data_IF_198055781740
#
_entry.id   IF_198055781740
#
_cell.length_a   1.000
_cell.length_b   1.000
_cell.length_c   1.000
_cell.angle_alpha   90.00
_cell.angle_beta   90.00
_cell.angle_gamma   90.00
#
_symmetry.space_group_name_H-M   'P 1'
#
loop_
_entity.id
_entity.type
_entity.pdbx_description
1 polymer ?
#
# COMPACT_ATOMS: atom_id res chain seq x y z
N UNK A 1 24.23 -47.11 -20.07
CA UNK A 1 22.38 -46.84 -20.00
C UNK A 1 22.71 -46.71 -18.38
N UNK A 2 23.16 -45.41 -17.70
CA UNK A 2 22.87 -45.43 -16.49
C UNK A 2 21.78 -44.17 -16.16
N UNK A 3 21.23 -44.66 -15.32
CA UNK A 3 19.94 -43.77 -14.69
C UNK A 3 20.44 -42.43 -13.89
N UNK A 4 19.90 -41.07 -14.31
CA UNK A 4 20.34 -40.09 -13.87
C UNK A 4 19.07 -39.86 -12.74
N UNK A 5 19.32 -39.93 -11.94
CA UNK A 5 17.80 -39.73 -10.85
C UNK A 5 17.98 -38.58 -10.16
N UNK A 6 17.20 -37.66 -10.86
CA UNK A 6 16.72 -36.34 -10.93
C UNK A 6 16.14 -36.13 -9.50
N UNK A 7 17.53 -35.48 -8.10
CA UNK A 7 16.65 -35.11 -6.62
C UNK A 7 16.01 -33.96 -7.29
N UNK A 8 14.95 -34.33 -6.30
CA UNK A 8 13.98 -32.77 -6.41
C UNK A 8 14.67 -32.19 -5.36
N UNK A 9 14.36 -30.61 -5.59
CA UNK A 9 14.72 -29.82 -4.56
C UNK A 9 14.02 -30.05 -3.42
N UNK A 10 14.77 -29.73 -1.96
CA UNK A 10 14.21 -30.17 -0.74
C UNK A 10 13.17 -28.68 -0.71
N UNK A 11 11.70 -28.59 -0.32
CA UNK A 11 11.22 -27.44 0.00
C UNK A 11 11.35 -27.05 1.08
N UNK A 12 11.35 -25.87 0.90
CA UNK A 12 11.74 -24.82 1.96
C UNK A 12 10.94 -24.75 2.85
N UNK A 13 11.60 -24.45 4.24
CA UNK A 13 10.25 -24.57 5.54
C UNK A 13 9.12 -23.59 5.35
N UNK A 14 7.65 -24.12 5.33
CA UNK A 14 6.61 -23.17 5.34
C UNK A 14 6.71 -22.19 6.56
N UNK A 15 7.27 -21.01 6.89
CA UNK A 15 6.66 -20.46 8.23
C UNK A 15 5.38 -20.97 8.77
N UNK A 16 5.01 -21.32 9.93
CA UNK A 16 4.22 -21.70 10.60
C UNK A 16 2.92 -20.68 11.05
N UNK A 17 2.39 -19.75 10.52
CA UNK A 17 1.64 -18.78 11.52
C UNK A 17 0.84 -19.22 12.61
N UNK A 18 0.84 -18.68 13.50
CA UNK A 18 -0.51 -18.69 14.39
C UNK A 18 -0.42 -17.27 15.09
N UNK A 19 -1.60 -16.87 14.56
CA UNK A 19 -2.03 -15.41 15.41
C UNK A 19 -1.85 -15.49 16.50
N UNK A 20 -1.69 -14.39 17.36
CA UNK A 20 -1.75 -14.27 18.58
C UNK A 20 -3.01 -13.44 19.15
N UNK A 21 -3.72 -14.10 19.43
CA UNK A 21 -5.17 -13.35 19.61
C UNK A 21 -5.01 -13.02 20.80
N UNK A 22 -4.32 -11.65 21.21
CA UNK A 22 -4.21 -11.19 22.62
C UNK A 22 -5.68 -10.56 22.63
N UNK A 23 -6.53 -11.31 23.81
CA UNK A 23 -8.25 -11.04 23.92
C UNK A 23 -9.23 -11.82 22.98
N UNK A 24 -9.03 -13.29 22.83
CA UNK A 24 -10.29 -13.87 22.45
C UNK A 24 -10.89 -13.89 23.49
N UNK A 25 -11.59 -12.79 23.96
CA UNK A 25 -12.87 -13.10 24.99
C UNK A 25 -13.95 -13.59 24.11
N UNK A 26 -14.46 -14.36 24.53
CA UNK A 26 -15.46 -14.98 23.36
C UNK A 26 -16.84 -14.10 24.19
N UNK A 27 -16.65 -12.87 23.14
CA UNK A 27 -17.92 -12.14 23.23
C UNK A 27 -18.67 -12.59 22.40
N UNK A 28 -20.13 -12.95 23.00
CA UNK A 28 -21.35 -13.49 22.43
C UNK A 28 -21.21 -12.95 20.73
N UNK A 29 -21.87 -13.96 20.02
CA UNK A 29 -21.78 -13.90 18.84
C UNK A 29 -22.97 -12.20 18.65
N UNK A 30 -21.87 -11.69 18.11
CA UNK A 30 -22.62 -10.24 17.83
C UNK A 30 -23.03 -10.58 16.51
N UNK A 31 -23.92 -10.37 16.02
CA UNK A 31 -24.19 -9.96 14.72
C UNK A 31 -22.95 -9.03 14.26
N UNK A 32 -22.30 -8.93 12.84
CA UNK A 32 -21.36 -8.04 13.55
C UNK A 32 -22.16 -6.22 13.22
N UNK A 33 -21.37 -5.42 13.43
CA UNK A 33 -21.49 -4.50 13.60
C UNK A 33 -22.03 -3.86 11.76
N UNK A 34 -22.94 -3.10 11.71
CA UNK A 34 -23.12 -1.79 10.48
C UNK A 34 -21.68 -0.95 10.89
N UNK A 35 -21.12 -0.61 9.31
CA UNK A 35 -20.34 0.54 9.20
C UNK A 35 -21.23 1.75 9.73
N UNK A 36 -20.76 2.37 10.77
CA UNK A 36 -21.89 4.25 10.99
C UNK A 36 -20.45 5.08 11.32
N UNK A 37 -20.70 5.64 10.45
CA UNK A 37 -19.37 6.78 10.31
C UNK A 37 -19.22 7.40 11.04
N UNK A 38 -20.31 8.49 11.89
CA UNK A 38 -20.39 8.93 13.07
C UNK A 38 -20.04 8.18 14.40
N UNK A 39 -19.85 6.99 14.46
CA UNK A 39 -19.16 6.08 15.56
C UNK A 39 -17.83 5.69 15.00
N UNK A 40 -17.84 4.80 14.18
CA UNK A 40 -16.33 4.71 13.60
C UNK A 40 -15.12 5.35 13.23
N UNK A 41 -15.71 7.13 12.11
CA UNK A 41 -14.62 7.29 11.68
C UNK A 41 -14.04 8.29 12.67
N UNK A 42 -12.95 8.29 13.51
CA UNK A 42 -11.92 9.19 14.13
C UNK A 42 -11.27 9.96 13.73
N UNK A 43 -11.65 10.91 12.20
CA UNK A 43 -10.63 11.65 11.75
C UNK A 43 -10.27 12.65 12.54
N UNK A 44 -8.91 12.75 12.26
CA UNK A 44 -7.68 14.04 12.82
C UNK A 44 -7.34 14.24 11.73
N UNK A 45 -6.93 15.45 10.91
CA UNK A 45 -5.75 15.89 10.34
C UNK A 45 -4.70 15.34 10.99
N UNK A 46 -3.56 14.77 9.50
CA UNK A 46 -2.56 14.58 9.75
C UNK A 46 -1.42 16.08 10.30
N UNK A 47 -0.72 16.16 11.23
CA UNK A 47 0.11 17.07 11.23
C UNK A 47 0.75 17.85 10.33
N UNK A 48 1.36 16.87 9.57
CA UNK A 48 2.37 17.72 8.09
C UNK A 48 1.47 16.55 6.82
N UNK A 49 2.03 17.02 6.18
CA UNK A 49 1.27 16.65 4.40
C UNK A 49 2.42 17.22 3.76
N UNK A 50 3.43 16.60 2.75
CA UNK A 50 4.13 16.62 2.30
C UNK A 50 3.84 16.60 0.56
N UNK A 51 4.01 18.16 -0.11
CA UNK A 51 3.66 18.31 -1.59
C UNK A 51 4.90 16.98 -2.15
N UNK A 52 5.26 16.83 -3.64
CA UNK A 52 5.92 16.11 -4.73
C UNK A 52 6.66 17.10 -4.71
N UNK A 53 6.73 18.38 -4.61
CA UNK A 53 7.57 19.28 -4.74
C UNK A 53 8.68 19.69 -3.60
N UNK A 54 8.44 19.45 -2.80
CA UNK A 54 8.94 19.09 -1.09
C UNK A 54 9.44 17.94 -1.40
N UNK A 55 9.70 17.06 -1.57
CA UNK A 55 10.15 15.81 -1.63
C UNK A 55 10.85 16.09 -3.28
N UNK A 56 11.33 17.26 -3.80
CA UNK A 56 11.92 16.76 -4.57
C UNK A 56 11.40 16.97 -5.96
N UNK A 57 10.43 15.97 -6.15
CA UNK A 57 10.03 15.74 -7.41
C UNK A 57 9.14 16.79 -8.41
N UNK A 58 9.04 16.83 -9.78
CA UNK A 58 8.71 17.45 -10.07
C UNK A 58 6.67 17.49 -10.35
N UNK A 59 6.26 18.82 -10.42
CA UNK A 59 4.83 18.97 -10.34
C UNK A 59 4.13 17.55 -11.11
N UNK A 60 4.30 17.43 -12.34
CA UNK A 60 3.98 16.32 -13.11
C UNK A 60 4.41 14.94 -12.86
N UNK A 61 4.95 14.75 -11.75
CA UNK A 61 5.58 13.17 -11.48
C UNK A 61 4.29 12.53 -11.24
N UNK A 62 3.40 12.95 -10.34
CA UNK A 62 2.41 12.35 -9.95
C UNK A 62 1.10 12.88 -10.91
N UNK A 63 -0.20 12.24 -9.88
CA UNK A 63 -1.71 12.47 -9.79
C UNK A 63 -2.01 13.43 -9.56
N UNK A 64 -1.31 14.12 -8.41
CA UNK A 64 -2.24 14.59 -7.16
C UNK A 64 -0.40 15.57 -7.09
N UNK A 65 -0.58 16.82 -6.22
CA UNK A 65 0.67 17.78 -5.94
C UNK A 65 0.72 17.41 -4.30
N UNK A 66 -0.16 16.24 -3.86
CA UNK A 66 0.50 15.61 -2.29
C UNK A 66 1.35 14.47 -2.99
N UNK A 67 2.48 14.00 -2.15
CA UNK A 67 3.31 12.91 -1.84
C UNK A 67 3.30 12.07 -0.92
N UNK A 68 3.07 12.58 0.21
CA UNK A 68 2.58 11.69 1.44
C UNK A 68 2.09 12.77 2.85
N UNK A 69 1.25 12.03 3.80
CA UNK A 69 0.57 12.24 4.41
C UNK A 69 1.53 12.24 6.14
N UNK A 70 2.05 12.68 6.88
CA UNK A 70 1.98 11.96 8.55
C UNK A 70 1.00 11.08 8.83
N UNK A 71 1.05 10.20 9.49
CA UNK A 71 0.07 9.41 9.87
C UNK A 71 -0.82 10.47 10.53
N UNK A 72 -2.04 9.83 10.40
CA UNK A 72 -3.60 10.69 11.08
C UNK A 72 -4.37 9.75 11.45
N UNK A 73 -5.13 10.00 12.68
CA UNK A 73 -6.17 9.05 12.84
C UNK A 73 -7.49 9.10 11.65
N UNK A 74 -7.67 7.81 11.82
CA UNK A 74 -8.77 7.78 10.65
C UNK A 74 -10.11 7.24 11.27
N UNK A 75 -9.85 5.96 11.79
CA UNK A 75 -10.89 4.76 12.13
C UNK A 75 -10.83 4.67 13.94
N UNK A 76 -12.15 5.02 14.46
CA UNK A 76 -12.07 4.57 15.87
C UNK A 76 -11.37 2.97 16.36
N UNK A 77 -11.17 3.43 17.51
CA UNK A 77 -10.36 1.45 17.97
C UNK A 77 -11.47 0.92 17.46
N UNK A 78 -12.80 0.87 18.52
CA UNK A 78 -13.85 0.18 18.27
C UNK A 78 -14.16 -0.61 16.45
N UNK A 79 -13.81 0.63 15.39
CA UNK A 79 -13.94 0.03 14.18
C UNK A 79 -13.11 -0.74 13.87
N UNK A 80 -11.37 -0.40 14.33
CA UNK A 80 -10.35 -1.75 13.95
C UNK A 80 -10.53 -3.15 14.62
N UNK A 81 -11.28 -2.56 15.91
CA UNK A 81 -11.74 -4.13 16.50
C UNK A 81 -12.39 -4.90 15.38
N UNK A 82 -13.76 -3.94 14.95
CA UNK A 82 -14.19 -4.69 13.91
C UNK A 82 -13.81 -5.44 12.98
N UNK A 83 -12.89 -4.60 12.24
CA UNK A 83 -11.48 -4.98 10.97
C UNK A 83 -10.97 -6.44 11.41
N UNK A 84 -10.67 -6.34 12.71
CA UNK A 84 -9.57 -7.55 13.08
C UNK A 84 -10.65 -8.56 12.95
N UNK A 85 -12.04 -8.58 13.56
CA UNK A 85 -12.98 -9.68 13.58
C UNK A 85 -13.10 -9.90 12.39
N UNK A 86 -13.31 -9.60 11.24
CA UNK A 86 -13.28 -10.25 9.61
C UNK A 86 -11.97 -10.68 9.36
N UNK A 87 -10.88 -9.95 9.29
CA UNK A 87 -9.45 -10.47 8.53
C UNK A 87 -9.15 -11.95 9.25
N UNK A 88 -9.66 -12.40 11.04
CA UNK A 88 -9.49 -13.56 11.47
C UNK A 88 -9.99 -14.38 11.32
N UNK A 89 -11.41 -14.24 10.44
CA UNK A 89 -12.11 -15.47 10.43
C UNK A 89 -11.86 -16.29 9.94
N UNK A 90 -11.71 -17.81 9.79
CA UNK A 90 -11.16 -19.13 9.22
C UNK A 90 -11.72 -18.96 7.99
N UNK A 91 -12.67 -18.98 7.01
CA UNK A 91 -12.59 -19.03 6.02
C UNK A 91 -11.95 -17.50 5.00
N UNK A 92 -11.79 -16.67 6.03
CA UNK A 92 -10.52 -15.58 4.90
C UNK A 92 -9.47 -15.94 5.11
N UNK A 93 -8.70 -16.63 6.24
CA UNK A 93 -7.57 -17.17 6.08
C UNK A 93 -6.84 -18.16 5.12
N UNK A 94 -8.22 -18.95 5.01
CA UNK A 94 -8.17 -20.09 4.20
C UNK A 94 -8.61 -19.74 2.16
N UNK A 95 -9.33 -19.03 2.00
CA UNK A 95 -9.55 -18.77 1.03
C UNK A 95 -8.85 -17.27 0.10
N UNK A 96 -8.17 -16.63 0.83
CA UNK A 96 -7.70 -14.88 1.00
C UNK A 96 -6.38 -15.17 1.13
N UNK A 97 -5.47 -16.20 1.23
CA UNK A 97 -4.06 -16.29 1.63
C UNK A 97 -3.03 -15.87 0.81
N UNK A 98 -2.36 -14.87 0.61
CA UNK A 98 -0.90 -14.88 -0.41
C UNK A 98 0.29 -15.04 0.31
N UNK A 99 1.45 -15.29 -0.58
CA UNK A 99 2.29 -14.75 -0.31
C UNK A 99 3.64 -14.35 -1.52
N UNK A 100 4.56 -14.22 -1.33
CA UNK A 100 5.53 -13.64 -2.37
C UNK A 100 7.26 -13.78 -1.64
N UNK A 101 8.07 -13.44 -2.91
CA UNK A 101 9.99 -13.34 -2.36
C UNK A 101 9.70 -12.25 -1.07
N UNK A 102 8.82 -11.24 -1.10
CA UNK A 102 9.04 -9.75 -0.70
C UNK A 102 7.78 -9.66 0.71
N UNK A 103 7.04 -10.49 0.66
CA UNK A 103 6.21 -11.20 1.51
C UNK A 103 5.67 -12.00 2.31
N UNK A 104 5.95 -12.51 3.52
CA UNK A 104 5.57 -13.62 4.06
C UNK A 104 4.22 -14.17 3.74
N UNK A 105 3.16 -13.32 4.15
CA UNK A 105 1.48 -14.07 4.31
C UNK A 105 0.68 -12.68 4.35
N UNK A 106 0.10 -12.61 2.99
CA UNK A 106 -1.01 -11.30 2.65
C UNK A 106 -2.42 -12.03 2.77
N UNK A 107 -3.34 -10.76 2.64
CA UNK A 107 -4.49 -11.23 2.35
C UNK A 107 -4.95 -10.12 1.74
N UNK A 108 -5.64 -10.95 0.44
CA UNK A 108 -6.12 -9.90 -0.91
C UNK A 108 -7.67 -10.78 -0.89
N UNK A 109 -8.47 -9.66 -1.61
CA UNK A 109 -10.56 -10.28 -2.15
C UNK A 109 -10.78 -10.09 -1.50
N UNK A 110 -10.74 -10.21 0.26
CA UNK A 110 -11.55 -10.79 1.29
C UNK A 110 -12.76 -9.83 1.33
N UNK A 111 -12.69 -8.42 0.80
CA UNK A 111 -13.29 -7.49 2.06
C UNK A 111 -15.06 -7.32 1.53
N UNK A 112 -15.26 -7.96 -0.10
CA UNK A 112 -16.44 -7.45 -0.47
C UNK A 112 -17.22 -8.82 -0.41
N UNK A 113 -16.75 -9.79 -0.12
CA UNK A 113 -17.71 -11.32 0.42
C UNK A 113 -17.34 -11.54 2.05
N UNK A 114 -16.37 -11.32 2.90
CA UNK A 114 -16.29 -11.94 4.06
C UNK A 114 -15.84 -10.82 4.78
N UNK A 115 -15.95 -9.37 4.47
CA UNK A 115 -15.86 -8.94 5.83
C UNK A 115 -16.49 -7.16 5.09
N UNK A 116 -18.19 -7.37 5.16
CA UNK A 116 -18.95 -6.35 4.80
C UNK A 116 -18.43 -5.17 6.01
N UNK A 117 -18.28 -4.94 7.14
CA UNK A 117 -17.89 -3.44 7.73
C UNK A 117 -16.70 -3.02 7.06
N UNK A 118 -15.49 -3.55 6.89
CA UNK A 118 -14.60 -3.79 6.37
C UNK A 118 -14.79 -2.72 4.97
N UNK A 119 -15.56 -3.35 3.92
CA UNK A 119 -16.02 -2.99 2.73
C UNK A 119 -16.44 -1.61 2.59
N UNK A 120 -17.77 -1.41 3.59
CA UNK A 120 -18.61 -0.66 3.94
C UNK A 120 -17.95 0.44 4.09
N UNK A 121 -16.90 0.36 5.36
CA UNK A 121 -16.46 1.40 5.52
C UNK A 121 -15.31 1.90 4.71
N UNK A 122 -14.57 1.47 3.85
CA UNK A 122 -13.80 1.96 2.79
C UNK A 122 -14.38 2.13 1.26
N UNK A 123 -15.82 2.29 1.23
CA UNK A 123 -16.75 2.54 0.21
C UNK A 123 -17.36 3.69 0.23
N UNK A 124 -17.43 4.09 1.95
CA UNK A 124 -18.11 5.23 2.38
C UNK A 124 -17.48 6.44 1.80
N UNK A 125 -18.99 7.08 1.56
CA UNK A 125 -19.03 8.81 0.99
C UNK A 125 -17.79 9.54 1.84
N UNK A 126 -18.09 9.42 3.37
CA UNK A 126 -17.46 10.48 4.60
C UNK A 126 -16.09 9.72 4.78
N UNK A 127 -15.61 8.53 4.45
CA UNK A 127 -14.40 8.19 4.49
C UNK A 127 -13.79 8.81 3.23
N UNK A 128 -14.33 8.41 1.55
CA UNK A 128 -13.38 9.33 0.49
C UNK A 128 -13.66 10.30 0.62
N UNK A 129 -14.26 11.25 1.52
CA UNK A 129 -14.09 12.22 1.19
C UNK A 129 -12.65 13.13 2.20
N UNK A 130 -12.85 12.02 3.41
CA UNK A 130 -11.87 12.53 4.37
C UNK A 130 -10.62 12.12 3.64
N UNK A 131 -9.99 10.79 2.96
CA UNK A 131 -9.13 10.53 2.32
C UNK A 131 -8.98 11.44 1.07
N UNK A 132 -9.89 11.88 -0.12
CA UNK A 132 -9.56 12.66 -1.10
C UNK A 132 -9.18 14.23 -0.51
N UNK A 133 -9.62 14.37 0.28
CA UNK A 133 -9.02 15.65 1.12
C UNK A 133 -7.57 16.17 1.24
N UNK A 134 -7.09 14.89 2.17
CA UNK A 134 -5.81 15.00 2.44
C UNK A 134 -4.79 14.44 0.97
N UNK A 135 -5.67 13.61 0.13
CA UNK A 135 -4.74 13.26 -1.34
C UNK A 135 -4.11 14.43 -2.23
N UNK A 136 -6.11 15.67 -1.95
CA UNK A 136 -5.43 16.47 -2.81
C UNK A 136 -6.08 16.57 -4.39
N UNK A 137 -7.02 15.37 -4.75
CA UNK A 137 -7.75 15.11 -5.39
C UNK A 137 -8.48 13.96 -4.90
N UNK A 138 -9.60 14.04 -5.64
CA UNK A 138 -11.23 12.91 -6.01
C UNK A 138 -10.77 11.70 -5.93
N UNK A 139 -10.65 10.49 -4.67
CA UNK A 139 -10.08 9.58 -5.35
C UNK A 139 -11.60 8.84 -4.94
N UNK A 140 -11.01 7.32 -5.44
CA UNK A 140 -12.17 5.80 -4.79
C UNK A 140 -11.17 4.99 -4.82
N UNK A 141 -11.63 3.85 -4.48
CA UNK A 141 -10.83 2.48 -4.43
C UNK A 141 -11.07 2.02 -6.10
N UNK A 142 -9.56 1.56 -6.18
CA UNK A 142 -9.17 1.10 -7.73
C UNK A 142 -10.22 0.06 -8.35
N UNK A 143 -10.41 -0.96 -7.18
CA UNK A 143 -10.89 -2.20 -7.53
C UNK A 143 -11.16 -2.91 -6.08
N UNK A 144 -12.52 -3.33 -5.94
CA UNK A 144 -12.47 -4.96 -5.04
C UNK A 144 -11.58 -5.16 -4.04
N UNK A 145 -10.90 -5.92 -5.03
CA UNK A 145 -9.70 -6.92 -4.78
C UNK A 145 -8.39 -6.05 -4.01
N UNK A 146 -8.83 -4.91 -4.14
CA UNK A 146 -7.49 -3.57 -3.73
C UNK A 146 -8.07 -2.80 -2.60
N UNK A 147 -9.09 -3.25 -1.91
CA UNK A 147 -9.82 -2.91 -0.48
C UNK A 147 -9.17 -3.84 0.77
N UNK A 148 -8.03 -2.62 1.29
CA UNK A 148 -8.31 -3.55 2.81
C UNK A 148 -7.11 -4.74 2.91
N UNK A 149 -6.46 -4.26 1.57
CA UNK A 149 -5.22 -5.81 1.40
C UNK A 149 -4.17 -6.00 2.99
N UNK A 150 -4.43 -6.86 3.77
CA UNK A 150 -3.42 -7.41 4.97
C UNK A 150 -2.04 -7.42 4.27
N UNK A 151 -1.53 -6.96 5.16
CA UNK A 151 0.15 -7.77 5.57
C UNK A 151 0.26 -7.94 6.98
N UNK A 152 0.97 -9.12 7.15
CA UNK A 152 0.75 -9.82 8.33
C UNK A 152 2.54 -10.12 8.70
N UNK A 153 3.37 -9.44 9.75
CA UNK A 153 4.09 -9.51 10.50
C UNK A 153 3.64 -10.12 11.82
N UNK A 154 4.42 -10.98 12.16
CA UNK A 154 4.65 -11.85 13.53
C UNK A 154 5.45 -12.78 14.18
N UNK A 155 5.96 -12.33 15.45
CA UNK A 155 7.14 -12.96 16.18
C UNK A 155 6.57 -13.44 17.20
N UNK A 156 7.33 -14.40 17.71
CA UNK A 156 7.32 -15.14 18.70
C UNK A 156 7.25 -14.66 19.90
N UNK A 157 6.83 -14.87 21.55
CA UNK A 157 6.81 -13.99 22.36
C UNK A 157 8.13 -14.44 22.93
N UNK A 158 9.11 -15.14 22.86
CA UNK A 158 10.97 -15.39 22.95
C UNK A 158 11.55 -14.53 21.83
N UNK A 159 11.50 -14.58 20.60
CA UNK A 159 12.33 -13.51 19.44
C UNK A 159 11.85 -12.12 20.31
N UNK A 160 10.49 -11.88 20.53
CA UNK A 160 9.91 -10.12 21.09
C UNK A 160 10.72 -10.31 22.27
N UNK A 161 11.13 -10.82 23.52
CA UNK A 161 11.19 -10.39 24.54
C UNK A 161 13.02 -10.98 24.46
N UNK A 162 13.76 -11.18 23.65
CA UNK A 162 14.99 -11.08 23.26
C UNK A 162 15.34 -10.06 22.47
N UNK A 163 14.86 -9.69 21.28
CA UNK A 163 14.80 -8.33 20.45
C UNK A 163 15.11 -7.34 21.88
N UNK A 164 14.03 -7.05 22.60
CA UNK A 164 13.36 -6.03 23.66
C UNK A 164 15.15 -6.19 25.16
N UNK A 165 15.65 -7.59 25.07
CA UNK A 165 16.38 -7.17 25.72
C UNK A 165 17.76 -6.68 25.20
N UNK A 166 17.89 -6.58 24.28
CA UNK A 166 19.18 -6.40 23.68
C UNK A 166 19.20 -4.74 22.91
N UNK A 167 17.97 -4.48 22.76
CA UNK A 167 17.66 -3.14 22.86
C UNK A 167 17.65 -2.43 24.05
N UNK A 168 17.23 -2.89 24.99
CA UNK A 168 17.33 -2.17 26.39
C UNK A 168 18.60 -2.23 26.98
N UNK A 169 19.45 -3.70 26.45
CA UNK A 169 21.19 -3.60 26.74
C UNK A 169 22.12 -2.27 25.83
N UNK A 170 21.30 -2.25 24.77
CA UNK A 170 22.08 -1.08 24.13
C UNK A 170 21.98 0.02 24.23
N UNK A 171 20.64 0.65 24.98
CA UNK A 171 20.43 1.64 24.81
C UNK A 171 21.39 2.37 26.39
N UNK A 172 21.87 0.90 27.21
CA UNK A 172 22.40 1.15 28.52
C UNK A 172 24.13 1.33 28.23
N UNK A 173 24.55 0.88 26.83
CA UNK A 173 25.84 1.03 26.36
C UNK A 173 26.01 2.27 25.53
N UNK A 174 24.96 2.93 24.98
CA UNK A 174 25.17 4.09 24.26
C UNK A 174 24.83 5.38 25.16
N UNK A 175 25.14 5.19 26.58
CA UNK A 175 25.25 6.24 27.65
C UNK A 175 26.41 6.12 28.44
N UNK A 176 27.62 5.01 27.92
CA UNK A 176 28.61 5.35 28.41
C UNK A 176 30.49 5.01 27.64
N UNK A 177 29.78 5.09 26.21
CA UNK A 177 30.83 4.93 25.15
C UNK A 177 30.73 5.84 24.23
N UNK A 178 31.47 6.92 23.79
CA UNK A 178 31.80 7.49 22.61
C UNK A 178 32.32 6.61 21.71
N UNK A 179 31.60 6.47 20.45
CA UNK A 179 32.55 5.91 18.98
C UNK A 179 32.17 4.62 18.39
N UNK A 180 31.90 4.74 16.99
CA UNK A 180 32.43 3.80 16.18
C UNK A 180 31.59 2.03 16.66
N UNK A 181 30.87 1.22 16.77
CA UNK A 181 30.92 0.46 16.33
C UNK A 181 29.36 0.03 15.68
N UNK A 182 29.56 -0.60 14.09
CA UNK A 182 28.26 -0.91 13.50
C UNK A 182 27.97 -1.79 14.16
N UNK A 183 26.39 -1.99 14.10
CA UNK A 183 25.29 -3.48 14.71
C UNK A 183 25.84 -4.36 13.40
N UNK A 184 26.37 -6.00 14.30
CA UNK A 184 25.65 -6.87 12.90
C UNK A 184 24.57 -7.62 13.27
N UNK A 185 23.85 -7.44 12.04
CA UNK A 185 22.59 -7.96 12.08
C UNK A 185 22.73 -8.79 10.29
N UNK A 186 22.96 -10.26 10.65
CA UNK A 186 22.52 -10.90 8.93
C UNK A 186 21.38 -11.29 8.60
N UNK A 187 20.37 -10.50 9.42
CA UNK A 187 18.68 -10.75 8.65
C UNK A 187 18.27 -9.31 9.43
N UNK A 188 18.40 -8.12 8.84
CA UNK A 188 18.11 -6.38 8.90
C UNK A 188 17.04 -6.61 7.72
N UNK A 189 16.41 -7.38 7.44
CA UNK A 189 15.41 -7.03 6.61
C UNK A 189 14.29 -6.58 6.37
N UNK A 190 13.25 -5.78 5.58
CA UNK A 190 12.30 -4.58 5.80
C UNK A 190 11.45 -5.48 6.26
N UNK A 191 10.17 -5.19 6.05
CA UNK A 191 8.93 -6.10 6.34
C UNK A 191 8.56 -5.83 4.85
N UNK A 192 8.71 -5.07 3.74
CA UNK A 192 8.62 -5.17 2.76
C UNK A 192 9.74 -4.20 1.92
N UNK A 193 10.21 -4.66 1.10
CA UNK A 193 11.91 -4.05 0.29
C UNK A 193 11.09 -2.68 -0.50
N UNK A 194 11.99 -2.22 -1.10
CA UNK A 194 12.16 -0.82 -2.02
C UNK A 194 11.05 -1.61 -3.06
N UNK A 195 10.42 -0.40 -3.13
CA UNK A 195 9.44 -0.74 -4.59
C UNK A 195 8.36 0.26 -4.34
N UNK A 196 7.54 0.41 -5.79
CA UNK A 196 6.96 1.06 -6.60
C UNK A 196 5.43 0.46 -6.34
N UNK A 197 4.46 1.00 -5.71
CA UNK A 197 3.11 0.37 -5.77
C UNK A 197 2.58 0.06 -7.06
N UNK A 198 1.78 -0.39 -6.99
CA UNK A 198 0.77 -1.09 -8.66
C UNK A 198 -0.16 0.38 -8.89
N UNK A 199 -0.80 1.13 -8.22
CA UNK A 199 -1.66 2.02 -8.50
C UNK A 199 -1.49 3.89 -7.55
N UNK A 200 -1.49 4.37 -8.69
CA UNK A 200 -1.42 5.80 -8.05
C UNK A 200 -1.53 6.25 -6.55
N UNK A 201 -2.12 5.79 -5.62
CA UNK A 201 -2.55 5.88 -4.14
C UNK A 201 -2.73 4.89 -3.55
N UNK A 202 -1.90 4.54 -1.86
CA UNK A 202 -2.38 4.12 -0.98
C UNK A 202 -2.38 4.67 0.19
N UNK A 203 -3.54 4.07 0.80
CA UNK A 203 -3.84 4.49 2.30
C UNK A 203 -3.58 2.89 3.60
N UNK A 204 -2.49 3.87 4.12
CA UNK A 204 -2.24 2.68 4.83
C UNK A 204 -2.57 2.58 5.98
N UNK A 205 -3.78 1.91 6.93
CA UNK A 205 -4.11 1.89 8.14
C UNK A 205 -3.35 0.90 9.01
N UNK A 206 -2.87 0.94 10.28
CA UNK A 206 -2.62 0.28 11.28
C UNK A 206 -3.74 -0.33 11.80
N UNK A 207 -3.86 -1.71 11.67
CA UNK A 207 -4.56 -2.66 12.68
C UNK A 207 -3.92 -3.45 14.16
N UNK A 208 -2.37 -2.99 14.29
CA UNK A 208 -2.12 -3.62 15.67
C UNK A 208 -2.05 -2.41 16.61
N UNK A 209 -1.95 -2.25 17.55
CA UNK A 209 -1.21 -1.49 18.92
C UNK A 209 0.45 -1.55 18.31
N UNK A 210 0.38 -0.23 18.46
CA UNK A 210 1.93 0.17 17.80
C UNK A 210 2.85 0.77 19.31
N UNK A 211 1.91 1.07 20.06
CA UNK A 211 2.48 2.15 21.23
C UNK A 211 4.02 1.82 21.98
N UNK A 212 4.36 0.61 22.08
CA UNK A 212 5.46 0.35 22.54
C UNK A 212 6.51 -0.07 21.44
N UNK A 213 6.27 0.59 20.35
CA UNK A 213 7.13 -0.30 18.75
C UNK A 213 8.38 0.58 18.59
N UNK A 214 9.35 0.17 18.44
CA UNK A 214 10.54 1.25 17.97
C UNK A 214 10.64 0.67 16.57
N UNK A 215 10.85 1.62 15.50
CA UNK A 215 10.54 1.68 14.05
C UNK A 215 9.71 1.92 13.49
N UNK A 216 9.50 1.06 12.53
CA UNK A 216 8.34 0.94 11.69
C UNK A 216 7.83 1.87 10.76
N UNK A 217 8.64 2.99 10.27
CA UNK A 217 8.31 3.78 9.30
C UNK A 217 8.75 3.60 8.28
N UNK A 218 8.13 4.16 7.53
CA UNK A 218 7.96 4.54 5.91
C UNK A 218 8.99 5.02 5.38
N UNK A 219 10.01 4.79 4.65
CA UNK A 219 11.40 4.89 4.32
C UNK A 219 10.95 5.47 3.03
N UNK A 220 10.93 6.56 2.17
CA UNK A 220 10.63 7.68 1.23
C UNK A 220 11.77 7.75 0.55
N UNK A 221 12.11 7.23 -0.69
CA UNK A 221 13.16 8.34 -1.32
C UNK A 221 12.72 9.09 -1.90
N UNK A 222 13.81 10.36 -1.96
CA UNK A 222 12.99 11.34 -2.52
C UNK A 222 13.70 11.74 -3.47
N UNK A 223 13.01 12.88 -4.36
CA UNK A 223 13.35 13.25 -5.98
C UNK A 223 14.96 13.53 -5.94
N UNK A 224 15.90 14.01 -4.49
CA UNK A 224 17.16 13.94 -5.04
C UNK A 224 18.20 13.02 -4.35
N UNK A 225 17.46 11.68 -4.14
CA UNK A 225 17.66 10.71 -3.60
C UNK A 225 18.01 10.47 -2.26
N UNK A 226 17.73 11.52 -1.33
CA UNK A 226 18.19 11.40 -0.09
C UNK A 226 16.42 10.66 0.85
N UNK A 227 16.85 9.91 1.57
CA UNK A 227 16.04 8.75 2.52
C UNK A 227 14.58 10.02 2.90
N UNK A 228 13.54 9.68 3.28
CA UNK A 228 12.94 10.80 4.14
C UNK A 228 12.28 9.48 4.98
N UNK A 229 12.52 9.22 6.09
CA UNK A 229 11.25 8.11 7.13
C UNK A 229 10.03 9.19 7.35
N UNK A 230 8.74 8.70 7.17
CA UNK A 230 7.53 8.99 7.63
C UNK A 230 7.13 7.75 9.12
N UNK A 231 6.85 8.49 10.45
CA UNK A 231 6.77 7.45 11.44
C UNK A 231 5.76 6.84 11.10
N UNK A 232 5.82 5.49 11.72
CA UNK A 232 4.83 4.29 11.67
C UNK A 232 3.44 4.99 12.35
N UNK A 233 2.04 4.34 11.51
CA UNK A 233 0.97 4.75 12.25
C UNK A 233 0.83 3.45 13.39
N UNK A 234 -0.04 4.48 14.67
CA UNK A 234 -0.58 3.85 15.47
C UNK A 234 -1.82 3.12 15.04
N UNK A 235 -2.43 2.19 16.10
CA UNK A 235 -3.76 1.31 15.83
C UNK A 235 -4.97 2.14 15.84
N UNK A 236 -5.45 2.45 14.42
CA UNK A 236 -6.42 2.95 13.67
C UNK A 236 -6.37 4.21 13.03
N UNK A 237 -4.75 4.68 12.97
CA UNK A 237 -4.24 6.13 11.93
C UNK A 237 -3.93 5.20 10.81
N UNK A 238 -3.64 6.21 9.60
CA UNK A 238 -3.40 6.09 8.53
C UNK A 238 -2.70 6.47 7.70
N UNK A 239 -2.23 6.43 6.52
CA UNK A 239 -1.29 7.21 6.22
C UNK A 239 -1.44 7.05 4.23
N UNK A 240 -1.55 8.32 3.75
CA UNK A 240 -1.81 8.28 2.34
C UNK A 240 -0.29 8.50 1.34
N UNK A 241 -0.35 8.19 0.50
CA UNK A 241 0.78 7.78 -0.08
C UNK A 241 0.74 7.41 -1.54
N UNK A 242 1.45 8.54 -2.82
CA UNK A 242 1.30 8.59 -4.19
C UNK A 242 2.19 7.18 -4.41
N UNK A 243 2.26 5.81 -3.58
CA UNK A 243 3.23 5.00 -3.70
C UNK A 243 3.60 4.82 -5.21
N UNK A 244 2.83 4.51 -5.92
CA UNK A 244 3.23 4.36 -7.54
C UNK A 244 4.54 5.45 -8.36
N UNK A 245 4.71 6.38 -7.79
CA UNK A 245 5.50 7.51 -7.91
C UNK A 245 6.82 7.69 -7.39
N UNK A 246 6.35 7.20 -6.14
CA UNK A 246 7.76 7.15 -4.76
C UNK A 246 8.38 5.91 -4.50
N UNK A 247 9.24 5.83 -4.64
CA UNK A 247 9.97 4.38 -4.52
C UNK A 247 10.31 4.36 -2.59
N UNK A 248 9.45 3.43 -2.46
CA UNK A 248 9.91 3.34 -0.63
C UNK A 248 10.04 2.04 -0.06
N UNK A 249 10.30 2.53 1.36
CA UNK A 249 10.19 0.99 2.01
C UNK A 249 9.60 0.95 3.15
N UNK A 250 9.14 -0.47 3.71
CA UNK A 250 8.28 -0.52 5.09
C UNK A 250 9.07 -1.09 5.98
N UNK A 251 9.69 -0.41 7.02
CA UNK A 251 10.60 -0.66 7.92
C UNK A 251 9.92 -1.78 8.68
N UNK A 252 10.78 -2.73 9.64
CA UNK A 252 11.01 -3.52 10.50
C UNK A 252 10.21 -2.59 11.74
N UNK A 253 9.33 -3.12 12.63
CA UNK A 253 9.35 -2.70 13.62
C UNK A 253 9.97 -3.57 14.73
N UNK A 254 10.27 -2.57 15.97
CA UNK A 254 10.85 -3.77 16.62
C UNK A 254 9.98 -3.60 18.45
N UNK A 255 9.43 -4.54 19.14
CA UNK A 255 9.58 -4.97 20.19
C UNK A 255 7.84 -5.51 20.30
N UNK A 256 6.63 -5.18 19.08
CA UNK A 256 5.99 -5.64 19.17
C UNK A 256 6.41 -7.09 18.72
N UNK A 257 4.97 -8.12 19.10
CA UNK A 257 4.84 -9.35 18.93
C UNK A 257 3.89 -9.21 17.50
N UNK A 258 2.96 -8.41 16.88
CA UNK A 258 2.62 -8.42 16.09
C UNK A 258 2.63 -7.03 14.98
N UNK A 259 2.30 -7.01 13.83
CA UNK A 259 2.43 -5.53 12.64
C UNK A 259 1.46 -6.16 11.66
N UNK A 260 -0.10 -5.82 12.19
CA UNK A 260 -1.24 -6.02 10.97
C UNK A 260 -1.42 -4.64 10.43
N UNK A 261 -1.23 -4.80 8.64
CA UNK A 261 -1.55 -3.08 8.48
C UNK A 261 -2.58 -3.58 7.23
N UNK A 262 -3.46 -2.95 6.67
CA UNK A 262 -4.37 -3.07 6.11
C UNK A 262 -4.02 -2.19 4.84
N UNK A 263 -4.01 -2.08 3.78
CA UNK A 263 -4.06 -1.25 2.68
C UNK A 263 -4.97 -1.05 1.46
N UNK A 264 -5.78 0.11 1.75
CA UNK A 264 -6.17 -0.09 0.32
C UNK A 264 -5.87 1.41 -0.79
N UNK A 265 -5.74 0.84 -2.06
CA UNK A 265 -5.14 1.22 -3.11
C UNK A 265 -6.67 2.32 -3.77
N UNK A 266 -5.80 3.45 -4.35
CA UNK A 266 -6.96 4.44 -4.95
C UNK A 266 -6.59 4.99 -6.40
N UNK A 267 -7.46 4.98 -7.14
CA UNK A 267 -7.50 6.23 -8.43
C UNK A 267 -8.07 7.65 -8.12
N UNK A 268 -7.45 8.02 -9.02
CA UNK A 268 -8.59 9.38 -8.97
C UNK A 268 -9.94 8.60 -9.59
N UNK A 269 -11.08 9.87 -9.43
CA UNK A 269 -12.45 9.57 -9.73
C UNK A 269 -12.69 9.82 -11.05
N UNK A 270 -12.28 10.92 -11.28
CA UNK A 270 -12.14 11.59 -12.66
C UNK A 270 -11.74 10.61 -13.91
N UNK A 271 -12.69 10.08 -14.83
CA UNK A 271 -12.04 9.70 -16.01
C UNK A 271 -11.01 9.99 -16.81
N UNK A 272 -11.23 11.43 -16.67
CA UNK A 272 -10.13 12.06 -17.59
C UNK A 272 -8.55 12.32 -16.94
N UNK A 273 -8.51 11.79 -15.49
CA UNK A 273 -7.31 11.87 -14.63
C UNK A 273 -6.54 10.67 -15.26
N UNK A 274 -5.03 11.33 -15.39
CA UNK A 274 -4.28 10.08 -15.73
C UNK A 274 -4.19 8.85 -15.12
N UNK A 275 -4.33 7.97 -15.21
CA UNK A 275 -4.25 6.33 -14.61
C UNK A 275 -3.04 5.48 -14.89
N UNK A 276 -1.87 5.64 -13.66
CA UNK A 276 -0.80 5.16 -14.46
C UNK A 276 -0.85 3.37 -13.92
N UNK A 277 -1.58 2.81 -12.92
CA UNK A 277 -1.78 1.55 -12.65
C UNK A 277 -1.31 0.70 -13.29
N UNK A 278 -0.36 -0.16 -12.66
CA UNK A 278 0.45 -1.62 -12.99
C UNK A 278 -0.18 -2.46 -12.25
N UNK A 279 -0.26 -3.82 -13.03
CA UNK A 279 -0.31 -5.24 -12.41
C UNK A 279 1.18 -5.75 -12.42
N UNK A 280 2.13 -5.29 -12.44
CA UNK A 280 3.20 -5.88 -12.23
C UNK A 280 3.68 -6.88 -10.81
N UNK A 281 3.50 -5.96 -9.93
CA UNK A 281 3.52 -6.30 -8.43
C UNK A 281 2.39 -7.05 -7.82
N UNK A 282 1.02 -7.22 -8.28
CA UNK A 282 -0.17 -7.41 -7.64
C UNK A 282 -0.59 -8.81 -8.22
N UNK A 283 -0.06 -8.94 -9.85
CA UNK A 283 -0.21 -10.23 -10.52
C UNK A 283 0.09 -11.39 -9.99
N UNK A 284 1.37 -11.28 -9.36
CA UNK A 284 2.00 -12.69 -8.66
C UNK A 284 1.51 -13.00 -7.35
N UNK A 285 0.34 -12.44 -6.51
CA UNK A 285 0.45 -12.45 -5.70
C UNK A 285 -1.71 -12.34 -5.65
N UNK A 286 -2.12 -12.55 -6.24
CA UNK A 286 -3.91 -12.48 -6.66
C UNK A 286 -4.48 -13.11 -7.32
N UNK A 287 -5.22 -13.16 -7.32
CA UNK A 287 -6.55 -14.54 -8.13
C UNK A 287 -6.46 -13.52 -9.77
N UNK A 288 -5.93 -14.22 -10.58
CA UNK A 288 -5.98 -13.55 -11.63
C UNK A 288 -7.11 -13.16 -13.01
N UNK A 289 -7.67 -14.09 -12.64
CA UNK A 289 -9.51 -13.89 -13.21
C UNK A 289 -9.96 -13.08 -12.10
N UNK A 290 -10.21 -12.67 -11.10
CA UNK A 290 -10.96 -11.32 -10.62
C UNK A 290 -9.83 -10.38 -10.83
N UNK A 291 -8.46 -10.22 -10.80
CA UNK A 291 -7.97 -9.42 -10.91
C UNK A 291 -8.17 -8.49 -12.15
N UNK A 292 -8.09 -9.41 -13.23
CA UNK A 292 -7.83 -8.91 -14.51
C UNK A 292 -9.48 -8.80 -15.00
N UNK A 293 -10.44 -9.50 -14.20
CA UNK A 293 -11.86 -8.80 -14.49
C UNK A 293 -12.54 -7.38 -14.41
N UNK A 294 -11.81 -7.04 -13.04
CA UNK A 294 -12.32 -5.87 -12.13
C UNK A 294 -11.44 -5.29 -13.12
N UNK A 295 -10.12 -5.12 -13.37
CA UNK A 295 -9.14 -4.29 -14.06
C UNK A 295 -9.53 -3.91 -15.36
N UNK A 296 -10.25 -5.14 -15.78
CA UNK A 296 -10.72 -4.59 -17.61
C UNK A 296 -12.08 -3.49 -17.11
N UNK A 297 -12.84 -4.13 -16.29
CA UNK A 297 -13.95 -3.36 -16.14
C UNK A 297 -13.83 -2.32 -15.58
N UNK A 298 -12.98 -1.43 -14.54
CA UNK A 298 -13.39 -0.05 -14.63
C UNK A 298 -12.32 0.52 -15.66
N UNK A 299 -11.36 -0.33 -16.11
CA UNK A 299 -10.62 0.74 -17.86
C UNK A 299 -11.66 0.76 -18.75
N UNK A 300 -12.79 -0.16 -19.00
CA UNK A 300 -13.37 -0.05 -20.29
C UNK A 300 -14.63 1.08 -19.52
N UNK A 301 -15.21 1.05 -18.11
CA UNK A 301 -15.86 2.04 -18.04
C UNK A 301 -15.23 3.40 -17.56
N UNK A 302 -14.39 3.87 -17.50
CA UNK A 302 -13.76 4.59 -17.91
C UNK A 302 -13.75 5.41 -19.43
N UNK A 303 -13.33 4.30 -20.32
CA UNK A 303 -13.26 4.98 -22.32
C UNK A 303 -14.74 4.84 -22.30
N UNK A 304 -15.54 4.22 -21.49
CA UNK A 304 -16.95 4.74 -21.86
C UNK A 304 -17.32 5.81 -21.81
N UNK A 305 -16.94 6.37 -20.78
CA UNK A 305 -17.77 8.12 -19.95
C UNK A 305 -16.82 9.18 -20.98
N UNK A 306 -15.40 8.79 -21.38
CA UNK A 306 -14.51 9.43 -22.23
C UNK A 306 -15.22 9.83 -23.63
N UNK A 307 -15.20 8.66 -24.03
CA UNK A 307 -16.15 8.34 -25.69
C UNK A 307 -17.37 8.96 -25.13
N UNK A 308 -18.09 8.89 -24.42
CA UNK A 308 -19.39 9.84 -24.12
C UNK A 308 -19.50 11.06 -24.08
N UNK A 309 -18.31 11.59 -23.39
CA UNK A 309 -17.79 12.99 -23.30
C UNK A 309 -17.64 13.48 -24.68
N UNK A 310 -16.58 13.26 -25.52
CA UNK A 310 -15.97 13.46 -26.99
C UNK A 310 -17.34 13.27 -27.54
N UNK A 311 -18.20 12.42 -27.95
CA UNK A 311 -19.59 12.58 -28.57
C UNK A 311 -20.34 13.34 -28.36
N UNK A 312 -20.35 13.61 -27.68
CA UNK A 312 -21.03 14.98 -26.75
C UNK A 312 -20.89 16.35 -27.60
N UNK A 313 -19.55 16.87 -26.98
CA UNK A 313 -18.58 17.40 -27.74
C UNK A 313 -18.86 18.05 -29.44
N UNK A 314 -18.90 16.38 -30.13
CA UNK A 314 -18.93 16.50 -31.31
C UNK A 314 -19.98 17.00 -32.02
N UNK A 315 -21.39 16.28 -31.59
CA UNK A 315 -22.66 16.65 -31.45
C UNK A 315 -23.07 18.32 -31.45
N UNK A 316 -22.29 18.97 -30.05
CA UNK A 316 -22.51 20.24 -29.95
C UNK A 316 -21.80 21.07 -30.99
N UNK A 317 -20.77 20.90 -30.80
CA UNK A 317 -20.09 21.63 -32.37
C UNK A 317 -20.72 21.68 -34.03
N UNK A 318 -21.25 20.58 -33.90
CA UNK A 318 -21.73 20.14 -35.44
C UNK A 318 -23.40 20.86 -35.16
N UNK A 319 -24.19 21.11 -33.88
CA UNK A 319 -25.25 21.70 -34.42
C UNK A 319 -25.11 23.16 -34.30
N UNK A 320 -23.84 23.54 -33.62
CA UNK A 320 -23.68 25.09 -33.74
C UNK A 320 -22.81 25.60 -34.84
N UNK A 321 -22.55 24.61 -35.48
CA UNK A 321 -22.00 25.20 -37.40
C UNK A 321 -20.65 25.00 -37.66
N UNK A 322 -19.85 25.29 -36.08
CA UNK A 322 -18.69 25.26 -35.93
C UNK A 322 -17.77 24.48 -36.64
N UNK A 323 -16.60 24.70 -37.20
CA UNK A 323 -16.02 23.89 -37.92
C UNK A 323 -15.47 22.71 -36.97
N UNK A 324 -14.77 21.33 -37.49
CA UNK A 324 -14.67 20.20 -36.59
C UNK A 324 -12.95 20.34 -36.38
N UNK A 325 -12.60 20.15 -35.19
CA UNK A 325 -10.95 20.44 -34.78
C UNK A 325 -10.43 19.48 -34.68
N UNK A 326 -10.06 19.22 -36.13
CA UNK A 326 -9.27 17.70 -36.24
C UNK A 326 -8.13 17.76 -35.12
N UNK A 327 -7.46 18.49 -35.15
CA UNK A 327 -5.98 18.73 -34.18
C UNK A 327 -6.82 18.02 -32.77
N UNK A 328 -7.79 18.46 -32.26
CA UNK A 328 -7.92 18.24 -30.72
C UNK A 328 -8.99 16.66 -31.16
N UNK A 329 -9.17 16.35 -32.38
CA UNK A 329 -10.09 15.15 -31.79
C UNK A 329 -8.81 13.92 -32.50
N UNK A 330 -8.06 14.44 -32.96
CA UNK A 330 -6.51 12.99 -32.99
C UNK A 330 -5.82 13.58 -31.51
N UNK A 331 -5.97 14.40 -31.30
CA UNK A 331 -5.11 14.58 -29.56
C UNK A 331 -5.84 13.14 -28.55
N UNK A 332 -7.70 13.61 -28.70
CA UNK A 332 -8.31 12.64 -28.11
C UNK A 332 -7.97 11.06 -28.81
N UNK A 333 -8.00 10.59 -29.85
CA UNK A 333 -7.70 9.46 -29.98
C UNK A 333 -6.12 9.14 -29.67
N UNK A 334 -4.97 9.91 -30.07
CA UNK A 334 -3.80 9.57 -29.50
C UNK A 334 -3.87 9.24 -27.92
N UNK A 335 -4.52 9.81 -27.29
CA UNK A 335 -4.54 9.53 -25.72
C UNK A 335 -5.38 8.14 -25.76
N UNK A 336 -6.92 7.86 -26.30
CA UNK A 336 -7.41 6.77 -26.28
C UNK A 336 -6.41 5.61 -26.40
N UNK A 337 -5.84 5.63 -27.53
CA UNK A 337 -4.48 4.53 -27.98
C UNK A 337 -3.64 4.58 -27.51
N UNK A 338 -3.20 4.66 -26.76
CA UNK A 338 -1.95 5.04 -25.68
C UNK A 338 -3.19 4.07 -24.17
N UNK A 339 -3.88 4.77 -23.83
CA UNK A 339 -4.98 4.07 -22.76
C UNK A 339 -5.30 2.65 -23.04
N UNK A 340 -5.24 2.34 -24.39
CA UNK A 340 -5.41 0.57 -24.56
C UNK A 340 -4.45 0.30 -24.77
N UNK A 341 -3.29 0.87 -25.26
CA UNK A 341 -1.86 0.44 -25.60
C UNK A 341 -1.70 -0.28 -24.03
N UNK A 342 -1.91 0.71 -23.07
CA UNK A 342 -0.91 0.44 -21.58
C UNK A 342 -1.87 -1.01 -20.89
N UNK A 343 -3.05 -0.53 -21.39
CA UNK A 343 -3.93 -1.71 -20.51
C UNK A 343 -3.41 -3.17 -21.43
N UNK A 344 -3.39 -3.22 -22.60
CA UNK A 344 -2.79 -4.45 -23.33
C UNK A 344 -1.12 -5.00 -22.78
N UNK A 345 -0.82 -3.92 -22.64
CA UNK A 345 0.42 -4.56 -21.86
C UNK A 345 0.49 -4.98 -19.94
N UNK A 346 -0.25 -4.81 -19.48
CA UNK A 346 -0.49 -4.98 -18.03
C UNK A 346 -1.31 -6.45 -18.22
N UNK A 347 -2.61 -7.12 -18.98
CA UNK A 347 -2.55 -7.93 -18.69
C UNK A 347 -2.05 -9.09 -19.64
N UNK A 348 -1.34 -9.69 -19.10
CA UNK A 348 -0.41 -10.98 -20.08
C UNK A 348 -1.08 -12.49 -19.97
N UNK A 349 -1.40 -13.34 -20.70
CA UNK A 349 -1.49 -14.26 -20.27
C UNK A 349 -1.36 -15.07 -19.14
N UNK A 350 -2.13 -16.09 -18.73
CA UNK A 350 -2.06 -16.54 -16.92
C UNK A 350 -0.88 -17.34 -17.39
N UNK A 351 -0.64 -18.13 -17.97
CA UNK A 351 0.24 -19.10 -18.35
C UNK A 351 1.82 -18.21 -18.23
N UNK A 352 1.88 -17.02 -18.51
CA UNK A 352 3.12 -16.38 -18.36
C UNK A 352 3.56 -15.39 -16.91
N UNK A 353 2.54 -15.53 -15.70
CA UNK A 353 2.97 -15.08 -14.35
C UNK A 353 3.46 -15.77 -13.86
N UNK A 354 4.75 -15.42 -13.38
CA UNK A 354 5.28 -16.41 -12.48
C UNK A 354 4.47 -16.33 -10.90
N UNK A 355 3.95 -17.10 -10.29
CA UNK A 355 3.08 -16.86 -9.07
C UNK A 355 4.31 -16.72 -8.06
N UNK A 356 4.19 -15.76 -6.90
CA UNK A 356 4.98 -15.38 -5.71
C UNK A 356 5.90 -14.83 -6.12
N UNK A 357 6.06 -14.85 -7.23
CA UNK A 357 7.47 -13.74 -7.14
C UNK A 357 7.60 -12.01 -8.13
N UNK A 358 8.19 -11.26 -7.08
CA UNK A 358 7.99 -10.20 -7.54
C UNK A 358 9.44 -9.33 -7.91
N UNK A 359 9.75 -8.77 -9.00
CA UNK A 359 11.20 -8.11 -9.12
C UNK A 359 11.48 -6.84 -8.27
N UNK A 360 12.79 -6.89 -7.51
CA UNK A 360 13.20 -6.54 -6.47
C UNK A 360 13.94 -5.34 -6.81
N UNK A 361 14.07 -4.04 -6.20
CA UNK A 361 14.41 -3.06 -6.58
C UNK A 361 15.90 -3.05 -5.63
N UNK A 362 17.04 -2.81 -6.33
CA UNK A 362 18.52 -3.27 -5.88
C UNK A 362 19.01 -1.55 -5.23
N UNK A 363 18.05 -0.92 -4.09
CA UNK A 363 18.66 -0.25 -3.13
C UNK A 363 19.21 -0.45 -1.86
N UNK A 364 20.39 -0.10 -1.32
CA UNK A 364 20.60 -0.32 0.10
C UNK A 364 19.32 -0.44 1.19
N UNK A 365 18.86 -1.34 1.98
CA UNK A 365 17.99 -1.25 3.01
C UNK A 365 18.22 0.05 4.07
N UNK A 366 17.10 0.56 4.34
CA UNK A 366 17.37 1.58 5.02
C UNK A 366 17.33 0.69 6.66
N UNK A 367 18.38 0.97 7.50
CA UNK A 367 18.73 0.31 8.78
C UNK A 367 17.46 0.99 10.23
N UNK A 368 16.90 0.44 10.60
CA UNK A 368 15.84 0.62 11.98
C UNK A 368 16.70 1.79 13.09
N UNK A 369 15.82 2.71 13.40
CA UNK A 369 16.56 3.43 14.28
C UNK A 369 17.99 4.02 14.04
N UNK A 370 18.64 4.22 13.02
CA UNK A 370 19.97 5.11 12.51
C UNK A 370 18.69 6.52 12.13
N UNK A 371 19.07 6.87 12.94
CA UNK A 371 18.98 9.07 12.25
C UNK A 371 20.17 9.15 11.41
N UNK A 372 19.70 9.07 9.86
CA UNK A 372 20.79 9.60 9.06
C UNK A 372 21.41 11.07 9.47
N UNK A 373 22.69 11.11 9.50
CA UNK A 373 22.76 13.03 9.96
C UNK A 373 22.44 13.74 8.53
N UNK A 374 21.97 14.56 8.33
CA UNK A 374 21.42 15.61 7.62
C UNK A 374 22.59 15.63 6.84
N UNK A 375 23.25 15.14 5.43
CA UNK A 375 24.37 15.64 3.90
C UNK A 375 24.77 16.59 5.02
N UNK A 376 25.90 17.00 4.93
CA UNK A 376 26.34 18.53 5.25
C UNK A 376 26.03 19.72 4.20
N UNK A 377 25.33 20.80 4.65
CA UNK A 377 24.68 21.95 3.52
C UNK A 377 26.02 22.01 3.05
N UNK A 378 25.89 21.79 1.22
CA UNK A 378 26.98 22.60 0.76
C UNK A 378 27.28 23.38 1.11
N UNK A 379 28.21 23.93 1.25
CA UNK A 379 28.63 25.77 1.62
C UNK A 379 28.65 26.03 0.37
N UNK A 380 27.28 27.41 0.07
CA UNK A 380 28.09 27.94 -1.70
C UNK A 380 29.24 28.73 -1.41
N UNK A 381 29.87 28.42 -2.38
CA UNK A 381 30.79 29.12 -3.07
C UNK A 381 30.66 30.27 -3.34
N UNK A 382 30.96 31.41 -3.00
CA UNK A 382 30.66 32.89 -3.54
C UNK A 382 30.95 33.23 -5.10
#
# INVERSE_FOLDING_TARGET
MATVATQRPAALPRPSFKPIIQDAVVEKKSSGSEFEPSKHLGFKQPEQIWSMEELGYSKDRGVSPIAVSQPFQLFTEEAVHEMRREIFKPEVLENCKYSSNIAACQLRGYAPKYAPFTYDAWNHPETLAVISKIAGVDLVPVMDLEIAHVNFSVKSEKETKEELAIINKQKRFYADDEGIAGCPWEDDKPVVGWHTDSYPFVCVLMLSDCTNMVGGETALRTGRGDVMKVRGPTMGCAAILQGRYITHQALRALGAQERITAVTSFRPRSPFARDDSVLTTVRPISNLSTLYSEFAEYRLAMMEERVRAQLKEVREKSRTGKKFATKDFKRFLTEQIAFFQHMQNEMVPDEEVKIGYIDEIDYPDCVVGSDEEPSPKRTRVD
#
